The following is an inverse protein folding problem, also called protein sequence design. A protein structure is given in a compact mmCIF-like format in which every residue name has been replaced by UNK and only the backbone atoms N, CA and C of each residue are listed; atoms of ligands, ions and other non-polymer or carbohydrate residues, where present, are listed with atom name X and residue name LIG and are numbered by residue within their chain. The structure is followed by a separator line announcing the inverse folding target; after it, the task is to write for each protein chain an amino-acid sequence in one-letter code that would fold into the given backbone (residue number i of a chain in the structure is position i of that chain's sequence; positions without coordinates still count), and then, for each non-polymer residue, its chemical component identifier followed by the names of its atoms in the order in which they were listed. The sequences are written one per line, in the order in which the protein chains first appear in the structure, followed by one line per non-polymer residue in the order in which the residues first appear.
data_IF_757398290953
#
_entry.id   IF_757398290953
#
_cell.length_a   1.000
_cell.length_b   1.000
_cell.length_c   1.000
_cell.angle_alpha   90.00
_cell.angle_beta   90.00
_cell.angle_gamma   90.00
#
_symmetry.space_group_name_H-M   'P 1'
#
loop_
_entity.id
_entity.type
_entity.pdbx_description
1 polymer ?
#
# COMPACT_ATOMS: atom_id res chain seq x y z
N UNK A 1 -2.54 56.17 50.44
CA UNK A 1 -3.88 55.58 50.23
C UNK A 1 -4.43 55.98 49.01
N UNK A 2 -3.66 55.09 48.19
CA UNK A 2 -3.68 55.45 46.19
C UNK A 2 -2.92 54.29 45.80
N UNK A 3 -4.21 52.93 45.62
CA UNK A 3 -3.36 51.73 45.31
C UNK A 3 -4.30 50.51 45.31
N UNK A 4 -5.20 50.72 44.02
CA UNK A 4 -6.58 49.66 43.97
C UNK A 4 -6.93 50.06 42.43
N UNK A 5 -7.03 50.76 41.44
CA UNK A 5 -7.52 50.98 40.33
C UNK A 5 -6.71 50.76 39.02
N UNK A 6 -5.57 50.32 39.42
CA UNK A 6 -4.18 49.57 38.42
C UNK A 6 -4.77 48.23 37.40
N UNK A 7 -4.97 47.29 38.75
CA UNK A 7 -5.62 46.11 38.36
C UNK A 7 -6.59 46.17 37.61
N UNK A 8 -7.64 46.65 37.71
CA UNK A 8 -8.85 46.45 37.46
C UNK A 8 -8.90 46.67 35.53
N UNK A 9 -8.31 48.07 35.07
CA UNK A 9 -7.57 48.40 34.25
C UNK A 9 -6.71 46.74 33.50
N UNK A 10 -5.54 46.62 33.44
CA UNK A 10 -5.44 45.22 33.15
C UNK A 10 -6.21 44.37 33.13
N UNK A 11 -6.47 43.68 33.54
CA UNK A 11 -7.75 42.87 33.93
C UNK A 11 -8.54 43.07 32.43
N UNK A 12 -9.28 43.89 31.97
CA UNK A 12 -9.99 44.63 31.13
C UNK A 12 -9.40 44.43 29.23
N UNK A 13 -8.19 45.15 29.80
CA UNK A 13 -7.27 45.40 28.41
C UNK A 13 -7.03 43.47 28.13
N UNK A 14 -6.77 42.70 29.27
CA UNK A 14 -6.40 41.31 28.64
C UNK A 14 -7.44 40.83 28.21
N UNK A 15 -8.61 40.67 28.98
CA UNK A 15 -9.56 40.21 28.46
C UNK A 15 -10.33 40.56 27.14
N UNK A 16 -9.81 41.96 26.49
CA UNK A 16 -10.41 42.02 25.62
C UNK A 16 -9.05 41.58 24.24
N UNK A 17 -8.25 41.66 24.54
CA UNK A 17 -6.77 41.08 23.40
C UNK A 17 -7.51 39.89 23.61
N UNK A 18 -7.42 38.81 24.46
CA UNK A 18 -8.03 37.20 24.39
C UNK A 18 -9.20 37.30 23.18
N UNK A 19 -9.93 38.20 23.40
CA UNK A 19 -11.12 37.62 22.70
C UNK A 19 -11.44 38.36 21.37
N UNK A 20 -10.10 39.36 20.68
CA UNK A 20 -9.72 39.55 19.70
C UNK A 20 -9.10 38.62 19.01
N UNK A 21 -7.95 37.75 19.68
CA UNK A 21 -7.09 37.08 19.29
C UNK A 21 -7.75 35.21 18.81
N UNK A 22 -8.85 35.28 19.77
CA UNK A 22 -9.60 33.74 19.51
C UNK A 22 -10.50 34.53 18.00
N UNK A 23 -11.06 35.28 17.74
CA UNK A 23 -12.01 35.74 17.16
C UNK A 23 -11.01 35.44 15.73
N UNK A 24 -10.21 36.16 15.87
CA UNK A 24 -9.02 36.04 14.79
C UNK A 24 -8.61 34.58 13.83
N UNK A 25 -8.53 33.98 15.27
CA UNK A 25 -8.07 32.75 15.21
C UNK A 25 -9.05 31.39 14.46
N UNK A 26 -10.49 32.17 15.05
CA UNK A 26 -11.57 30.88 14.48
C UNK A 26 -12.20 31.62 12.91
N UNK A 27 -11.47 32.78 12.33
CA UNK A 27 -12.05 33.22 10.81
C UNK A 27 -10.74 32.79 9.86
N UNK A 28 -9.50 32.05 10.72
CA UNK A 28 -8.10 31.80 9.40
C UNK A 28 -8.79 29.77 9.16
N UNK A 29 -9.36 29.38 10.00
CA UNK A 29 -9.82 28.08 10.14
C UNK A 29 -11.22 27.72 9.08
N UNK A 30 -11.00 28.48 8.03
CA UNK A 30 -11.52 27.63 6.90
C UNK A 30 -11.21 26.32 6.78
N UNK A 31 -12.52 25.29 6.77
CA UNK A 31 -12.28 23.87 6.62
C UNK A 31 -11.67 23.76 5.22
N UNK A 32 -10.46 23.44 5.28
CA UNK A 32 -10.03 23.14 3.89
C UNK A 32 -10.54 21.76 3.48
N UNK A 33 -11.80 21.72 3.06
CA UNK A 33 -12.66 20.62 2.30
C UNK A 33 -11.63 20.06 1.76
N UNK A 34 -10.91 18.85 1.96
CA UNK A 34 -10.08 18.15 1.05
C UNK A 34 -10.81 17.57 0.26
N UNK A 35 -10.27 18.25 -0.79
CA UNK A 35 -11.40 17.49 -2.16
C UNK A 35 -11.18 16.46 -2.27
N UNK A 36 -12.08 15.19 -1.83
CA UNK A 36 -12.23 14.21 -2.88
C UNK A 36 -11.91 13.52 -3.69
N UNK A 37 -10.44 13.36 -4.20
CA UNK A 37 -10.14 12.66 -5.57
C UNK A 37 -10.66 11.88 -5.66
N UNK A 38 -11.81 12.10 -6.81
CA UNK A 38 -12.72 11.15 -7.31
C UNK A 38 -12.09 10.29 -7.92
N UNK A 39 -11.48 9.16 -7.55
CA UNK A 39 -11.18 7.87 -8.70
C UNK A 39 -11.26 8.41 -10.51
N UNK A 40 -10.89 8.03 -11.70
CA UNK A 40 -11.14 8.13 -12.68
C UNK A 40 -12.02 6.95 -13.10
N UNK A 41 -13.04 7.28 -13.74
CA UNK A 41 -14.15 6.27 -13.47
C UNK A 41 -13.14 4.71 -14.96
N UNK A 42 -13.52 3.83 -14.27
CA UNK A 42 -13.15 2.33 -15.42
C UNK A 42 -13.39 2.11 -16.69
N UNK A 43 -12.81 2.85 -17.81
CA UNK A 43 -13.11 2.81 -19.25
C UNK A 43 -13.95 1.13 -19.22
N UNK A 44 -14.70 1.38 -20.60
CA UNK A 44 -15.53 0.04 -20.75
C UNK A 44 -14.92 -0.92 -21.00
N UNK A 45 -13.54 -0.55 -21.90
CA UNK A 45 -12.45 -1.91 -21.69
C UNK A 45 -12.10 -2.84 -20.79
N UNK A 46 -12.56 -1.77 -19.33
CA UNK A 46 -12.08 -2.33 -18.34
C UNK A 46 -13.05 -3.19 -17.32
N UNK A 47 -14.01 -2.97 -18.28
CA UNK A 47 -14.81 -3.08 -17.40
C UNK A 47 -15.94 -5.27 -18.47
N UNK A 48 -15.43 -4.81 -19.17
CA UNK A 48 -15.91 -5.51 -20.39
C UNK A 48 -14.90 -6.78 -20.32
N UNK A 49 -14.99 -7.61 -19.64
CA UNK A 49 -14.14 -8.96 -19.52
C UNK A 49 -14.80 -10.10 -20.18
N UNK A 50 -14.25 -10.88 -20.85
CA UNK A 50 -14.83 -11.88 -21.62
C UNK A 50 -13.58 -13.21 -21.28
N UNK A 51 -13.85 -14.51 -20.35
CA UNK A 51 -13.00 -15.14 -20.06
C UNK A 51 -13.40 -16.25 -21.60
N UNK A 52 -12.11 -17.03 -21.93
CA UNK A 52 -12.71 -17.95 -22.76
C UNK A 52 -12.19 -19.33 -22.37
N UNK A 53 -13.38 -19.92 -22.42
CA UNK A 53 -12.75 -21.02 -21.71
C UNK A 53 -12.95 -21.50 -20.15
N UNK A 54 -12.37 -22.59 -19.96
CA UNK A 54 -12.13 -23.04 -18.22
C UNK A 54 -10.62 -22.09 -18.03
N UNK A 55 -10.86 -21.61 -16.57
CA UNK A 55 -10.07 -20.58 -16.00
C UNK A 55 -9.39 -21.16 -14.65
N UNK A 56 -8.60 -21.11 -14.08
CA UNK A 56 -7.75 -21.56 -13.39
C UNK A 56 -7.30 -20.40 -12.42
N UNK A 57 -7.68 -20.07 -10.86
CA UNK A 57 -7.26 -18.88 -10.57
C UNK A 57 -6.46 -19.74 -9.04
N UNK A 58 -5.07 -19.36 -8.68
CA UNK A 58 -4.55 -20.27 -7.23
C UNK A 58 -4.39 -18.64 -7.01
N UNK A 59 -5.47 -19.10 -5.52
CA UNK A 59 -5.46 -17.56 -5.06
C UNK A 59 -5.04 -18.23 -3.22
N UNK A 60 -4.18 -17.48 -2.72
CA UNK A 60 -3.13 -17.82 -1.04
C UNK A 60 -3.38 -16.46 -0.80
N UNK A 61 -2.87 -17.05 0.94
CA UNK A 61 -3.75 -16.09 2.23
C UNK A 61 -1.71 -15.40 1.72
N UNK A 62 -1.33 -15.11 3.14
CA UNK A 62 -0.39 -14.23 3.45
C UNK A 62 0.74 -14.85 3.29
N UNK A 63 2.20 -13.65 1.98
CA UNK A 63 2.94 -14.02 1.82
C UNK A 63 4.58 -13.98 2.74
N UNK A 64 4.89 -14.44 3.72
CA UNK A 64 5.21 -14.21 5.03
C UNK A 64 7.08 -14.27 4.70
N UNK A 65 7.36 -13.86 2.95
CA UNK A 65 8.60 -14.73 2.61
C UNK A 65 9.75 -13.89 2.84
N UNK A 66 10.74 -14.51 3.83
CA UNK A 66 12.08 -13.50 3.73
C UNK A 66 13.25 -13.78 3.05
N UNK A 67 13.03 -15.12 2.52
CA UNK A 67 14.24 -15.46 2.12
C UNK A 67 13.94 -16.20 0.67
N UNK A 68 14.60 -16.30 -0.61
CA UNK A 68 13.89 -17.16 -1.56
C UNK A 68 13.76 -18.84 -1.52
N UNK A 69 12.63 -19.09 -1.87
CA UNK A 69 11.84 -20.30 -1.41
C UNK A 69 11.58 -21.74 -2.43
N UNK A 70 11.55 -20.96 -4.13
CA UNK A 70 11.12 -21.24 -5.35
C UNK A 70 11.82 -22.66 -5.43
N UNK A 71 13.25 -22.81 -4.94
CA UNK A 71 14.53 -23.93 -5.19
C UNK A 71 14.29 -24.61 -4.17
N UNK A 72 13.78 -24.87 -2.73
CA UNK A 72 13.62 -25.53 -1.65
C UNK A 72 13.67 -27.24 -2.54
N UNK A 73 14.69 -27.73 -1.82
CA UNK A 73 14.49 -29.31 -2.36
C UNK A 73 13.56 -30.52 -2.08
N UNK A 74 12.54 -29.45 -1.08
CA UNK A 74 11.19 -30.58 0.02
C UNK A 74 10.07 -30.76 -0.98
N UNK A 75 10.22 -31.76 -1.15
CA UNK A 75 9.09 -32.54 -1.99
C UNK A 75 7.44 -31.82 -2.19
N UNK A 76 6.92 -31.75 -0.52
CA UNK A 76 5.60 -30.93 -0.06
C UNK A 76 5.91 -29.89 -0.72
N UNK A 77 6.64 -28.93 -0.50
CA UNK A 77 6.95 -27.13 -0.94
C UNK A 77 6.87 -26.92 -2.07
N UNK A 78 7.50 -28.26 -3.07
CA UNK A 78 7.40 -28.40 -4.52
C UNK A 78 5.78 -28.89 -5.35
N UNK A 79 5.26 -29.68 -4.81
CA UNK A 79 4.00 -29.89 -5.17
C UNK A 79 2.89 -28.37 -4.63
N UNK A 80 3.06 -28.29 -3.60
CA UNK A 80 2.31 -26.88 -3.50
C UNK A 80 2.63 -25.45 -4.58
N UNK A 81 3.96 -25.64 -5.09
CA UNK A 81 4.27 -24.36 -5.87
C UNK A 81 3.57 -25.04 -7.49
N UNK A 82 3.46 -26.44 -7.56
CA UNK A 82 3.85 -27.03 -8.83
C UNK A 82 2.31 -26.41 -9.05
N UNK A 83 1.24 -26.43 -8.19
CA UNK A 83 -0.40 -25.96 -8.07
C UNK A 83 -0.22 -24.54 -8.34
N UNK A 84 1.00 -23.83 -8.11
CA UNK A 84 0.26 -22.41 -7.96
C UNK A 84 0.92 -22.13 -10.07
N UNK A 85 1.98 -22.56 -9.95
CA UNK A 85 2.54 -22.79 -11.55
C UNK A 85 1.67 -23.18 -12.49
N UNK A 86 0.57 -23.55 -12.05
CA UNK A 86 0.08 -24.74 -13.11
C UNK A 86 -1.48 -23.64 -13.45
N UNK A 87 -1.70 -22.96 -12.50
CA UNK A 87 -2.78 -21.97 -12.27
C UNK A 87 -2.35 -20.50 -13.81
N UNK A 88 -3.74 -20.62 -13.98
CA UNK A 88 -3.61 -19.25 -15.45
C UNK A 88 -3.65 -17.81 -14.74
N UNK A 89 -3.77 -18.13 -13.68
CA UNK A 89 -3.59 -16.53 -12.57
C UNK A 89 -3.43 -17.17 -11.19
N UNK A 90 -2.41 -16.96 -10.75
CA UNK A 90 -2.16 -16.93 -9.30
C UNK A 90 -1.52 -15.20 -8.32
N UNK A 91 -2.43 -15.19 -7.65
CA UNK A 91 -2.86 -14.16 -6.68
C UNK A 91 -2.13 -14.58 -5.00
N UNK A 92 -1.45 -13.30 -4.09
CA UNK A 92 -1.32 -13.77 -3.26
C UNK A 92 -1.57 -12.53 -2.15
N UNK A 93 -1.31 -12.85 -1.15
CA UNK A 93 -1.29 -10.88 -0.34
C UNK A 93 0.58 -11.29 0.14
N UNK A 94 0.59 -9.92 -0.35
CA UNK A 94 1.85 -9.50 0.26
C UNK A 94 2.72 -8.93 1.33
N UNK A 95 2.70 -9.86 2.24
CA UNK A 95 2.21 -9.27 3.61
C UNK A 95 3.13 -8.68 4.46
N UNK A 96 4.80 -8.93 3.94
CA UNK A 96 5.80 -7.96 4.39
C UNK A 96 6.12 -6.86 3.63
N UNK A 97 7.77 -6.83 3.76
CA UNK A 97 8.17 -6.10 3.15
C UNK A 97 9.68 -6.57 2.09
N UNK A 98 10.09 -5.86 1.07
CA UNK A 98 11.08 -6.30 0.42
C UNK A 98 12.46 -5.33 0.74
N UNK A 99 13.58 -5.57 0.78
CA UNK A 99 14.31 -4.58 0.46
C UNK A 99 15.84 -5.02 0.42
N UNK A 100 16.63 -4.40 0.12
CA UNK A 100 18.07 -4.55 -0.06
C UNK A 100 19.14 -3.82 1.44
N UNK A 101 18.60 -5.24 2.09
CA UNK A 101 19.14 -5.19 3.33
C UNK A 101 19.89 -4.51 3.98
N UNK A 102 21.24 -4.59 2.92
CA UNK A 102 22.62 -3.57 3.18
C UNK A 102 22.61 -2.43 3.18
N UNK A 103 21.87 -1.92 2.12
CA UNK A 103 21.73 -0.54 1.73
C UNK A 103 20.52 0.44 1.76
N UNK A 104 19.67 -0.57 2.35
CA UNK A 104 18.68 0.10 2.98
C UNK A 104 18.49 1.46 3.98
N UNK A 105 18.63 2.37 3.67
CA UNK A 105 18.47 4.22 4.41
C UNK A 105 17.47 4.08 5.09
N UNK A 106 15.99 2.89 5.69
CA UNK A 106 15.23 2.97 6.49
C UNK A 106 14.95 2.26 7.43
N UNK A 107 13.95 2.52 8.58
CA UNK A 107 13.70 1.71 9.76
C UNK A 107 13.29 0.03 9.01
N UNK A 108 13.80 -0.85 9.49
CA UNK A 108 13.73 -2.32 8.97
C UNK A 108 13.06 -2.90 9.93
N UNK A 109 11.93 -2.95 10.10
CA UNK A 109 10.81 -3.74 11.15
C UNK A 109 9.39 -4.41 10.79
N UNK A 110 9.10 -5.03 11.59
CA UNK A 110 8.19 -6.09 11.14
C UNK A 110 8.87 -7.39 10.09
N UNK A 111 7.74 -7.47 9.12
CA UNK A 111 8.78 -8.57 7.99
C UNK A 111 8.46 -7.79 7.36
N UNK A 112 10.59 -7.78 6.83
CA UNK A 112 11.07 -7.51 5.65
C UNK A 112 12.16 -8.93 5.05
N UNK A 113 11.75 -9.15 3.77
CA UNK A 113 12.42 -9.85 2.92
C UNK A 113 13.59 -9.50 2.29
N UNK A 114 14.35 -10.49 1.81
CA UNK A 114 15.71 -9.79 1.02
C UNK A 114 14.62 -9.36 -0.15
N UNK A 115 15.66 -8.68 -0.92
CA UNK A 115 14.94 -7.93 -2.30
C UNK A 115 14.82 -9.15 -3.54
N UNK A 116 15.78 -10.36 -3.51
CA UNK A 116 15.88 -11.34 -4.24
C UNK A 116 14.03 -12.09 -4.10
N UNK A 117 13.59 -11.76 -3.09
CA UNK A 117 12.16 -12.75 -3.06
C UNK A 117 11.26 -12.19 -4.24
N UNK A 118 11.48 -10.73 -4.67
CA UNK A 118 10.37 -9.93 -5.70
C UNK A 118 10.49 -11.37 -6.81
N UNK A 119 12.13 -11.55 -7.37
CA UNK A 119 12.03 -12.18 -8.54
C UNK A 119 11.39 -13.64 -8.10
N UNK A 120 11.94 -14.38 -6.95
CA UNK A 120 11.39 -15.69 -6.52
C UNK A 120 9.81 -15.55 -6.51
N UNK A 121 9.49 -14.73 -5.97
CA UNK A 121 7.53 -15.03 -6.17
C UNK A 121 7.39 -15.73 -7.86
N UNK A 122 8.28 -14.66 -8.60
CA UNK A 122 7.95 -14.98 -9.83
C UNK A 122 8.23 -16.69 -10.47
N UNK A 123 9.01 -17.12 -9.82
CA UNK A 123 9.84 -18.48 -10.62
C UNK A 123 8.91 -19.19 -9.37
N UNK A 124 8.13 -18.60 -8.31
CA UNK A 124 6.80 -19.86 -7.82
C UNK A 124 6.16 -19.39 -8.25
N UNK A 125 6.14 -18.70 -9.63
CA UNK A 125 4.27 -18.78 -10.40
C UNK A 125 3.34 -17.74 -10.00
N UNK A 126 3.79 -17.11 -9.11
CA UNK A 126 2.81 -15.82 -8.87
C UNK A 126 2.62 -14.56 -10.21
N UNK A 127 1.47 -14.04 -10.11
CA UNK A 127 1.78 -13.12 -11.21
C UNK A 127 0.97 -11.81 -10.73
N UNK A 128 0.52 -11.41 -10.05
CA UNK A 128 -0.12 -10.57 -8.67
C UNK A 128 -0.47 -11.24 -6.99
N UNK A 129 -0.27 -9.45 -6.69
CA UNK A 129 -0.15 -9.50 -5.43
C UNK A 129 -0.91 -8.22 -4.51
N UNK A 130 -1.67 -8.34 -3.52
CA UNK A 130 -2.04 -7.31 -3.00
C UNK A 130 -1.43 -6.75 -1.78
N UNK A 131 -1.42 -5.41 -1.89
CA UNK A 131 -0.57 -4.50 -0.77
C UNK A 131 -1.35 -4.23 0.30
N UNK A 132 -2.39 -4.21 0.30
CA UNK A 132 -3.19 -3.09 1.06
C UNK A 132 -3.38 -4.63 2.36
N UNK A 133 -2.40 -4.00 3.18
CA UNK A 133 -2.31 -4.95 4.43
C UNK A 133 -1.81 -4.22 6.03
N UNK A 134 -2.13 -4.53 6.52
CA UNK A 134 -1.23 -4.05 7.99
C UNK A 134 -0.35 -3.52 8.14
N UNK A 135 0.99 -4.58 7.47
CA UNK A 135 2.36 -4.86 7.65
C UNK A 135 2.77 -3.53 6.38
N UNK A 136 1.91 -2.92 6.24
CA UNK A 136 2.11 -2.14 4.26
C UNK A 136 3.30 -1.09 5.33
N UNK A 137 3.00 -0.62 6.18
CA UNK A 137 4.16 0.73 6.69
C UNK A 137 4.57 0.29 7.91
N UNK A 138 5.27 -1.40 7.80
CA UNK A 138 6.14 -1.58 9.26
C UNK A 138 7.13 -0.73 9.10
N UNK A 139 8.10 -0.80 8.00
CA UNK A 139 9.34 -0.39 7.61
C UNK A 139 8.88 1.33 6.88
N UNK A 140 8.03 1.97 7.16
CA UNK A 140 7.43 3.13 6.84
C UNK A 140 7.25 3.37 5.43
N UNK A 141 7.39 4.22 4.98
CA UNK A 141 7.01 4.56 3.08
C UNK A 141 8.09 4.04 2.48
N UNK A 142 9.96 4.33 2.87
CA UNK A 142 10.71 3.55 2.18
C UNK A 142 10.52 2.07 1.79
N UNK A 143 10.16 1.70 2.70
CA UNK A 143 9.84 -0.23 2.85
C UNK A 143 8.99 -0.47 2.15
N UNK A 144 7.85 0.47 1.84
CA UNK A 144 6.38 0.30 0.93
C UNK A 144 7.13 0.72 -0.02
N UNK A 145 7.89 1.75 -0.77
CA UNK A 145 8.50 1.95 -2.31
C UNK A 145 9.49 1.02 -2.52
N UNK A 146 10.28 0.62 -1.74
CA UNK A 146 11.50 -0.59 -1.95
C UNK A 146 10.74 -1.62 -2.29
N UNK A 147 9.63 -1.96 -2.04
CA UNK A 147 8.96 -3.37 -1.92
C UNK A 147 7.84 -3.40 -3.50
N UNK A 148 7.49 -2.39 -3.56
CA UNK A 148 6.74 -1.88 -5.15
C UNK A 148 7.75 -1.94 -6.14
N UNK A 149 8.85 -1.07 -5.98
CA UNK A 149 9.96 -1.35 -6.69
C UNK A 149 10.14 -2.70 -7.33
N UNK A 150 10.50 -3.85 -6.48
CA UNK A 150 10.81 -4.61 -6.04
C UNK A 150 10.12 -5.75 -7.39
N UNK A 151 8.89 -5.31 -7.03
CA UNK A 151 7.90 -6.38 -7.40
C UNK A 151 7.71 -5.69 -8.78
N UNK A 152 8.11 -4.50 -9.55
CA UNK A 152 7.81 -3.99 -10.97
C UNK A 152 8.84 -4.48 -11.53
N UNK A 153 10.23 -4.31 -10.65
CA UNK A 153 11.62 -5.05 -11.59
C UNK A 153 11.50 -6.38 -11.74
N UNK A 154 10.44 -7.26 -11.11
CA UNK A 154 10.39 -8.92 -10.97
C UNK A 154 9.06 -9.20 -12.20
N UNK A 155 8.46 -8.03 -12.54
CA UNK A 155 6.84 -8.13 -13.40
C UNK A 155 5.95 -8.74 -12.15
N UNK A 156 5.86 -8.53 -11.22
CA UNK A 156 4.27 -8.95 -10.47
C UNK A 156 3.82 -7.73 -10.48
N UNK A 157 2.67 -7.78 -10.48
CA UNK A 157 1.47 -6.62 -10.40
C UNK A 157 1.27 -6.66 -9.19
N UNK A 158 0.97 -5.53 -8.93
CA UNK A 158 0.45 -5.01 -7.47
C UNK A 158 -0.65 -4.12 -7.58
N UNK A 159 -1.30 -4.04 -6.11
CA UNK A 159 -2.52 -3.22 -5.78
C UNK A 159 -2.54 -2.82 -4.38
N UNK A 160 -2.68 -1.89 -4.15
CA UNK A 160 -3.51 -1.38 -2.37
C UNK A 160 -2.37 -0.85 -2.06
N UNK A 161 -1.37 -0.28 -2.82
CA UNK A 161 -0.41 0.69 -2.22
C UNK A 161 -0.26 1.65 -2.94
N UNK A 162 0.15 2.80 -2.91
CA UNK A 162 0.95 4.02 -3.68
C UNK A 162 1.32 5.60 -2.66
N UNK A 163 1.31 6.46 -3.67
CA UNK A 163 2.09 7.81 -2.86
C UNK A 163 1.01 8.67 -2.50
N UNK A 164 -0.54 8.22 -3.13
CA UNK A 164 -1.56 8.53 -2.46
C UNK A 164 -2.61 8.04 -2.60
N UNK A 165 -3.88 8.22 -2.13
CA UNK A 165 -5.03 7.84 -2.16
C UNK A 165 -5.77 6.66 -3.71
N UNK A 166 -5.83 7.87 -4.82
CA UNK A 166 -5.90 7.46 -6.06
C UNK A 166 -4.41 6.47 -6.52
N UNK A 167 -3.52 6.49 -6.38
CA UNK A 167 -2.47 5.11 -6.83
C UNK A 167 -2.83 3.89 -5.98
N UNK A 168 -3.28 4.17 -4.21
CA UNK A 168 -3.03 3.08 -3.58
C UNK A 168 -4.82 2.47 -4.38
N UNK A 169 -5.79 3.48 -4.36
CA UNK A 169 -6.98 2.71 -4.63
C UNK A 169 -7.03 2.10 -6.63
N UNK A 170 -6.17 2.34 -7.23
CA UNK A 170 -6.20 1.97 -8.43
C UNK A 170 -6.49 0.90 -8.82
N UNK A 171 -7.05 -0.29 -9.67
CA UNK A 171 -6.99 -1.34 -10.13
C UNK A 171 -5.35 -1.68 -10.76
N UNK A 172 -5.06 -2.70 -10.61
CA UNK A 172 -3.84 -3.39 -10.86
C UNK A 172 -4.46 -4.44 -12.35
N UNK A 173 -3.81 -4.48 -13.71
CA UNK A 173 -4.26 -5.64 -14.80
C UNK A 173 -3.42 -6.30 -14.78
N UNK A 174 -3.74 -7.98 -15.23
CA UNK A 174 -3.08 -8.63 -15.81
C UNK A 174 -3.15 -9.53 -17.23
N UNK A 175 -2.87 -9.26 -18.21
CA UNK A 175 -2.96 -10.08 -19.37
C UNK A 175 -2.91 -11.51 -19.27
N UNK A 176 -3.47 -12.28 -19.21
CA UNK A 176 -3.67 -13.79 -19.42
C UNK A 176 -4.23 -14.37 -20.88
N UNK A 177 -3.50 -15.40 -21.45
CA UNK A 177 -4.15 -15.66 -22.74
C UNK A 177 -5.66 -15.88 -22.89
N UNK A 178 -6.45 -16.00 -21.40
CA UNK A 178 -7.97 -16.42 -22.05
C UNK A 178 -8.65 -14.75 -21.29
N UNK A 179 -8.13 -13.89 -21.49
CA UNK A 179 -8.73 -13.00 -20.93
C UNK A 179 -8.03 -11.72 -19.81
N UNK A 180 -8.57 -10.69 -18.91
CA UNK A 180 -7.86 -9.86 -17.98
C UNK A 180 -8.47 -10.07 -16.57
N UNK A 181 -7.11 -9.92 -16.01
CA UNK A 181 -7.66 -10.18 -14.56
C UNK A 181 -7.81 -8.91 -13.57
N UNK A 182 -8.36 -8.33 -13.39
CA UNK A 182 -8.07 -6.73 -12.19
C UNK A 182 -7.72 -7.38 -10.75
N UNK A 183 -6.91 -6.53 -10.47
CA UNK A 183 -6.46 -6.66 -8.55
C UNK A 183 -7.07 -5.55 -8.08
N UNK A 184 -8.44 -5.51 -6.99
CA UNK A 184 -7.91 -4.24 -6.67
C UNK A 184 -7.67 -4.43 -4.66
N UNK A 185 -6.80 -3.57 -4.47
CA UNK A 185 -6.53 -3.51 -2.98
C UNK A 185 -7.25 -3.10 -1.71
#
# INVERSE_FOLDING_TARGET
MYGTNYWLMARHILLLNCFKVLTLVALTLSPTVLAQETLPPLNERDRAMTMQGEFTLASVGDLMIRRPASRLADVEVQAVLDLIRGADLAVGNMEGELAYLREFDGPLNGFVGTHEVAADLKLMGFDMVNRAQNHLLDSEFEGMFSTNSLLDDAGIVHAGSGRNLQEAAAPAFFEIAKGRAALVG
#
